data_IF_611951702142
#
_entry.id   IF_611951702142
#
_cell.length_a   1.000
_cell.length_b   1.000
_cell.length_c   1.000
_cell.angle_alpha   90.00
_cell.angle_beta   90.00
_cell.angle_gamma   90.00
#
_symmetry.space_group_name_H-M   'P 1'
#
loop_
_entity.id
_entity.type
_entity.pdbx_description
1 polymer ?
#
# COMPACT_ATOMS: atom_id res chain seq x y z
N UNK A 1 -14.29 19.89 -38.61
CA UNK A 1 -14.07 18.72 -39.01
C UNK A 1 -12.31 18.24 -38.75
N UNK A 2 -12.30 17.70 -37.44
CA UNK A 2 -10.52 17.30 -37.04
C UNK A 2 -11.03 15.58 -37.73
N UNK A 3 -9.54 15.34 -38.63
CA UNK A 3 -9.56 13.62 -38.87
C UNK A 3 -8.67 13.25 -37.69
N UNK A 4 -9.47 12.02 -37.86
CA UNK A 4 -9.13 10.86 -36.51
C UNK A 4 -7.96 10.14 -37.00
N UNK A 5 -6.49 10.14 -36.78
CA UNK A 5 -5.73 9.13 -37.55
C UNK A 5 -5.96 8.09 -36.25
N UNK A 6 -5.77 7.18 -36.81
CA UNK A 6 -6.46 5.81 -35.97
C UNK A 6 -4.42 5.47 -35.55
N UNK A 7 -4.45 5.59 -34.37
CA UNK A 7 -3.10 4.40 -33.55
C UNK A 7 -2.55 3.44 -33.91
N UNK A 8 -1.22 3.38 -34.24
CA UNK A 8 -0.45 1.81 -34.51
C UNK A 8 -1.23 0.86 -33.61
N UNK A 9 -1.87 -0.07 -33.62
CA UNK A 9 -1.94 -1.13 -33.32
C UNK A 9 -1.01 -2.22 -32.69
N UNK A 10 -0.81 -2.89 -31.90
CA UNK A 10 0.76 -3.88 -31.69
C UNK A 10 0.09 -5.41 -32.80
N UNK A 11 -0.93 -5.43 -32.68
CA UNK A 11 -0.73 -6.51 -33.89
C UNK A 11 -0.48 -6.18 -35.42
N UNK A 12 0.10 -4.67 -35.83
CA UNK A 12 0.27 -4.17 -37.20
C UNK A 12 1.91 -4.23 -37.23
N UNK A 13 2.60 -3.96 -35.48
CA UNK A 13 4.32 -4.07 -35.35
C UNK A 13 4.16 -5.43 -35.87
N UNK A 14 4.33 -6.43 -35.28
CA UNK A 14 4.38 -7.76 -35.31
C UNK A 14 4.89 -8.11 -37.12
N UNK A 15 3.57 -7.24 -38.08
CA UNK A 15 3.60 -7.85 -39.70
C UNK A 15 4.48 -6.86 -40.01
N UNK A 16 5.50 -6.10 -40.06
CA UNK A 16 6.39 -5.43 -40.55
C UNK A 16 7.95 -6.33 -40.26
N UNK A 17 7.84 -7.22 -39.37
CA UNK A 17 9.84 -7.64 -39.28
C UNK A 17 9.75 -9.03 -40.24
N UNK A 18 8.88 -9.42 -41.35
CA UNK A 18 9.00 -10.46 -42.13
C UNK A 18 9.32 -10.43 -43.24
N UNK A 19 9.93 -9.86 -44.25
CA UNK A 19 10.34 -9.97 -45.53
C UNK A 19 11.64 -9.06 -45.87
N UNK A 20 12.78 -9.86 -45.78
CA UNK A 20 13.94 -9.45 -47.43
C UNK A 20 14.85 -10.26 -46.62
N UNK A 21 15.00 -11.46 -47.64
CA UNK A 21 16.95 -11.73 -47.44
C UNK A 21 17.29 -10.69 -48.79
N UNK A 22 18.31 -10.19 -48.13
CA UNK A 22 19.95 -9.93 -49.11
C UNK A 22 21.06 -9.61 -48.02
N UNK A 23 21.38 -10.83 -48.57
CA UNK A 23 22.67 -11.56 -48.50
C UNK A 23 24.06 -10.24 -48.96
N UNK A 24 24.97 -9.96 -47.94
CA UNK A 24 25.90 -9.59 -48.87
C UNK A 24 26.73 -9.68 -47.08
N UNK A 25 27.93 -10.10 -47.80
CA UNK A 25 29.68 -9.54 -47.20
C UNK A 25 29.78 -9.44 -45.64
N UNK A 26 30.48 -10.26 -45.17
CA UNK A 26 31.09 -10.13 -43.99
C UNK A 26 32.10 -8.98 -43.65
N UNK A 27 31.76 -7.65 -42.47
CA UNK A 27 32.78 -7.77 -41.77
C UNK A 27 32.33 -8.01 -40.45
N UNK A 28 32.68 -8.68 -39.75
CA UNK A 28 32.21 -9.06 -38.35
C UNK A 28 32.83 -7.83 -37.62
N UNK A 29 32.32 -6.98 -37.15
CA UNK A 29 32.56 -5.89 -35.90
C UNK A 29 31.46 -6.41 -35.35
N UNK A 30 31.67 -7.52 -34.22
CA UNK A 30 31.24 -7.98 -32.90
C UNK A 30 30.95 -6.31 -32.23
N UNK A 31 30.21 -5.79 -32.70
CA UNK A 31 29.64 -4.54 -31.32
C UNK A 31 28.80 -5.16 -30.19
N UNK A 32 29.33 -5.15 -29.25
CA UNK A 32 29.00 -5.12 -28.01
C UNK A 32 27.57 -5.13 -28.05
N UNK A 33 27.05 -5.96 -27.87
CA UNK A 33 25.57 -5.52 -27.84
C UNK A 33 25.15 -4.62 -26.14
N UNK A 34 24.85 -3.59 -26.20
CA UNK A 34 25.08 -2.88 -25.06
C UNK A 34 24.45 -4.06 -23.70
N UNK A 35 25.25 -4.43 -22.98
CA UNK A 35 24.60 -4.98 -21.88
C UNK A 35 24.06 -4.11 -21.16
N UNK A 36 22.69 -4.28 -21.09
CA UNK A 36 21.65 -3.44 -20.17
C UNK A 36 22.36 -3.95 -19.02
N UNK A 37 22.88 -2.76 -18.08
CA UNK A 37 23.67 -2.51 -17.12
C UNK A 37 22.38 -2.61 -16.11
N UNK A 38 21.66 -3.62 -15.45
CA UNK A 38 20.99 -4.04 -14.22
C UNK A 38 21.43 -2.93 -13.00
N UNK A 39 20.21 -2.17 -12.85
CA UNK A 39 20.13 -1.46 -11.60
C UNK A 39 20.98 -2.14 -10.70
N UNK A 40 21.86 -1.15 -9.84
CA UNK A 40 22.89 -2.22 -8.71
C UNK A 40 21.62 -2.95 -7.51
N UNK A 41 21.67 -3.84 -7.34
CA UNK A 41 21.17 -4.31 -5.96
C UNK A 41 22.11 -4.40 -4.81
N UNK A 42 20.65 -3.75 -3.63
CA UNK A 42 22.03 -3.76 -2.10
C UNK A 42 21.20 -4.39 -0.99
N UNK A 43 21.22 -5.12 -0.80
CA UNK A 43 20.74 -5.82 0.32
C UNK A 43 20.77 -4.92 1.66
N UNK A 44 19.66 -4.14 2.29
CA UNK A 44 19.73 -3.39 3.13
C UNK A 44 19.20 -3.70 4.57
N UNK A 45 18.78 -5.14 4.56
CA UNK A 45 18.48 -5.96 6.04
C UNK A 45 19.58 -7.16 6.68
N UNK A 46 19.90 -7.38 7.57
CA UNK A 46 20.69 -8.36 8.45
C UNK A 46 19.97 -9.40 9.13
N UNK A 47 20.72 -10.78 9.33
CA UNK A 47 20.49 -11.35 10.28
C UNK A 47 19.22 -12.51 9.50
N UNK A 48 18.76 -12.92 10.71
CA UNK A 48 18.25 -14.53 9.98
C UNK A 48 16.52 -14.25 10.36
N UNK A 49 15.62 -12.91 10.68
CA UNK A 49 14.71 -12.56 10.61
C UNK A 49 14.07 -11.73 9.34
N UNK A 50 13.14 -12.12 9.05
CA UNK A 50 12.45 -11.95 7.43
C UNK A 50 12.04 -10.55 7.33
N UNK A 51 12.09 -9.50 6.55
CA UNK A 51 11.85 -8.23 6.86
C UNK A 51 11.24 -7.71 5.07
N UNK A 52 10.31 -7.37 5.19
CA UNK A 52 9.80 -6.61 3.85
C UNK A 52 9.13 -4.86 3.99
N UNK A 53 8.37 -4.70 2.85
CA UNK A 53 8.12 -3.40 2.93
C UNK A 53 6.60 -3.32 2.06
N UNK A 54 5.40 -3.48 3.01
CA UNK A 54 4.13 -3.03 1.99
C UNK A 54 3.37 -2.14 2.66
N UNK A 55 2.81 -1.46 1.92
CA UNK A 55 2.13 -1.80 0.22
C UNK A 55 2.86 -0.61 -0.64
N UNK A 56 2.25 -1.10 -1.85
CA UNK A 56 3.65 -0.73 -2.88
C UNK A 56 3.33 0.99 -2.82
N UNK A 57 2.30 1.51 -3.08
CA UNK A 57 1.71 3.25 -2.88
C UNK A 57 2.44 3.95 -1.68
N UNK A 58 3.21 3.49 -0.85
CA UNK A 58 3.35 3.84 0.62
C UNK A 58 4.44 4.11 0.31
N UNK A 59 4.87 5.65 1.16
CA UNK A 59 6.19 6.28 1.18
C UNK A 59 7.06 5.25 2.43
N UNK A 60 8.10 4.94 1.66
CA UNK A 60 8.85 3.83 2.48
C UNK A 60 10.27 4.95 2.57
N UNK A 61 10.78 5.84 2.17
CA UNK A 61 12.07 6.70 2.32
C UNK A 61 11.14 7.68 2.89
N UNK A 62 12.31 8.39 3.60
CA UNK A 62 12.46 9.65 4.29
C UNK A 62 12.81 10.58 3.33
N UNK A 63 12.27 12.16 3.14
CA UNK A 63 12.24 13.11 2.60
C UNK A 63 13.93 13.22 2.33
N UNK A 64 14.93 12.61 2.90
CA UNK A 64 16.24 12.57 2.77
C UNK A 64 16.88 11.80 2.16
N UNK A 65 16.31 10.18 2.23
CA UNK A 65 16.74 9.18 1.59
C UNK A 65 17.11 8.42 2.58
N UNK A 66 17.70 8.85 4.03
CA UNK A 66 18.52 8.15 4.95
C UNK A 66 18.47 7.33 5.45
N UNK A 67 16.67 7.08 5.75
CA UNK A 67 16.10 6.44 6.25
C UNK A 67 15.09 5.74 5.86
N UNK A 68 15.02 3.80 5.59
CA UNK A 68 14.32 3.11 5.05
C UNK A 68 13.13 2.75 6.63
N UNK A 69 12.09 2.54 6.23
CA UNK A 69 10.57 1.80 6.84
C UNK A 69 11.24 0.67 6.82
N UNK A 70 10.37 -0.19 7.37
CA UNK A 70 10.46 -1.76 7.17
C UNK A 70 9.59 -2.39 8.32
N UNK A 71 9.31 -3.93 8.09
CA UNK A 71 8.38 -4.44 9.19
C UNK A 71 9.14 -5.79 8.96
N UNK A 72 9.33 -6.30 10.49
CA UNK A 72 10.02 -7.70 10.62
C UNK A 72 8.91 -8.64 11.50
N UNK A 73 9.38 -9.98 10.83
CA UNK A 73 8.60 -10.81 11.62
C UNK A 73 9.75 -12.31 11.94
N UNK A 74 9.45 -13.22 12.42
CA UNK A 74 10.37 -14.70 12.72
C UNK A 74 9.60 -15.55 11.83
N UNK A 75 8.53 -15.59 10.98
CA UNK A 75 8.12 -16.44 9.80
C UNK A 75 7.72 -16.24 8.65
N UNK A 76 7.91 -17.49 7.60
CA UNK A 76 7.18 -16.84 6.79
C UNK A 76 6.18 -18.16 6.28
N UNK A 77 5.22 -18.19 4.92
CA UNK A 77 4.68 -19.16 4.14
C UNK A 77 3.51 -19.94 4.96
N UNK A 78 3.12 -18.62 6.11
CA UNK A 78 1.41 -18.91 6.49
C UNK A 78 1.12 -17.33 6.39
N UNK A 79 -0.62 -17.53 6.76
CA UNK A 79 -1.06 -16.80 6.52
C UNK A 79 -0.69 -15.77 8.50
N UNK A 80 -0.89 -14.43 8.99
CA UNK A 80 -1.26 -14.14 10.01
C UNK A 80 -2.08 -14.46 10.55
N UNK A 81 -2.20 -14.77 11.69
CA UNK A 81 -3.35 -14.73 12.85
C UNK A 81 -3.54 -13.21 13.71
N UNK A 82 -4.45 -13.62 14.44
CA UNK A 82 -4.68 -12.20 15.66
C UNK A 82 -3.55 -12.40 16.50
N UNK A 83 -3.11 -13.43 16.63
CA UNK A 83 -1.74 -13.40 17.90
C UNK A 83 -0.64 -13.04 17.49
N UNK A 84 -0.38 -12.72 15.98
CA UNK A 84 0.94 -12.57 15.05
C UNK A 84 1.36 -11.24 15.24
N UNK A 85 2.39 -10.75 15.58
CA UNK A 85 3.03 -9.39 16.17
C UNK A 85 3.95 -9.18 14.82
N UNK A 86 4.02 -8.04 14.22
CA UNK A 86 4.76 -7.75 13.32
C UNK A 86 5.52 -6.54 14.07
N UNK A 87 7.11 -6.44 13.91
CA UNK A 87 8.03 -5.55 14.67
C UNK A 87 8.25 -4.16 13.33
N UNK A 88 7.85 -3.04 13.85
CA UNK A 88 7.58 -1.41 13.18
C UNK A 88 9.20 -1.16 13.16
N UNK A 89 10.24 -0.96 12.25
CA UNK A 89 11.46 -0.20 12.62
C UNK A 89 11.84 0.51 11.40
N UNK A 90 13.30 0.88 11.14
CA UNK A 90 13.72 1.92 10.36
C UNK A 90 15.12 1.41 9.99
N UNK A 91 15.53 1.58 9.10
CA UNK A 91 17.05 1.33 8.71
C UNK A 91 17.82 2.48 8.49
N UNK A 92 19.00 3.04 8.95
CA UNK A 92 19.41 3.96 8.85
C UNK A 92 20.80 3.70 7.84
N UNK A 93 20.45 4.34 6.35
CA UNK A 93 21.52 3.63 5.58
C UNK A 93 22.40 4.50 5.46
N UNK A 94 23.11 5.22 6.18
CA UNK A 94 24.29 6.23 6.82
C UNK A 94 25.05 5.45 7.87
N UNK A 95 24.48 4.44 8.77
CA UNK A 95 24.83 3.68 9.85
C UNK A 95 24.87 2.18 9.55
N UNK A 96 25.46 2.13 8.42
CA UNK A 96 25.77 0.26 8.08
C UNK A 96 24.82 -0.36 8.04
N UNK A 97 23.08 0.12 7.60
CA UNK A 97 22.20 -0.12 7.71
C UNK A 97 21.42 -0.65 8.67
N UNK A 98 21.60 -0.14 10.15
CA UNK A 98 20.99 -0.18 11.47
C UNK A 98 19.86 -0.48 11.26
N UNK A 99 19.26 -1.58 11.71
CA UNK A 99 17.69 -1.60 11.93
C UNK A 99 17.58 -1.08 13.46
N UNK A 100 17.03 -0.48 13.74
CA UNK A 100 15.86 0.27 14.74
C UNK A 100 14.42 0.14 15.45
N UNK A 101 14.28 -0.94 15.76
CA UNK A 101 12.97 -0.96 16.34
C UNK A 101 11.93 0.42 16.94
N UNK A 102 11.02 0.41 16.48
CA UNK A 102 10.38 2.18 16.67
C UNK A 102 9.08 1.24 17.45
N UNK A 103 8.09 0.18 17.20
CA UNK A 103 6.85 -0.11 17.85
C UNK A 103 6.72 -1.89 17.24
N UNK A 104 5.27 -1.81 17.33
CA UNK A 104 5.02 -3.01 16.93
C UNK A 104 3.52 -2.89 16.27
N UNK A 105 2.90 -4.10 15.45
CA UNK A 105 1.33 -3.98 15.34
C UNK A 105 0.98 -5.37 14.75
N UNK A 106 -0.58 -5.26 15.43
CA UNK A 106 -1.08 -6.76 15.34
C UNK A 106 -2.25 -6.71 14.43
N UNK A 107 -2.18 -5.86 13.74
CA UNK A 107 -3.25 -5.16 12.67
C UNK A 107 -2.21 -5.63 11.60
N UNK A 108 -2.07 -6.15 10.45
CA UNK A 108 -1.21 -6.49 9.50
C UNK A 108 -1.53 -7.46 8.52
N UNK A 109 -0.84 -7.73 7.50
CA UNK A 109 -1.17 -9.12 6.27
C UNK A 109 0.21 -8.72 4.96
N UNK A 110 0.50 -9.81 5.04
CA UNK A 110 1.60 -9.81 4.08
C UNK A 110 1.74 -9.14 2.89
N UNK A 111 0.56 -8.81 2.38
CA UNK A 111 0.17 -7.46 1.12
C UNK A 111 0.30 -6.45 1.17
N UNK A 112 0.03 -6.04 2.60
CA UNK A 112 -0.46 -4.60 2.69
C UNK A 112 0.11 -3.82 3.90
N UNK A 113 1.37 -4.84 4.26
CA UNK A 113 1.22 -4.59 6.31
C UNK A 113 0.16 -4.03 6.93
N UNK A 114 0.98 -2.74 7.72
CA UNK A 114 -0.28 -2.45 8.37
C UNK A 114 0.14 -0.91 8.10
N UNK A 115 0.03 -0.65 7.09
CA UNK A 115 -0.24 0.53 6.22
C UNK A 115 1.05 1.56 6.68
N UNK A 116 1.99 1.16 7.23
CA UNK A 116 3.31 1.50 7.21
C UNK A 116 4.05 2.93 6.42
N UNK A 117 4.17 3.86 6.88
CA UNK A 117 4.73 5.25 5.88
C UNK A 117 4.84 6.33 6.29
N UNK A 118 6.19 6.76 5.84
CA UNK A 118 6.30 8.58 6.63
C UNK A 118 4.81 9.25 6.17
N UNK A 119 4.40 10.46 6.84
CA UNK A 119 3.97 11.14 6.56
C UNK A 119 4.43 12.28 5.71
N UNK A 120 3.21 13.05 4.55
CA UNK A 120 3.54 13.14 3.35
C UNK A 120 3.91 14.72 4.03
N UNK A 121 4.77 15.44 3.67
CA UNK A 121 5.08 16.75 4.22
C UNK A 121 6.08 16.82 5.28
N UNK A 122 6.21 15.76 6.19
CA UNK A 122 6.42 15.79 7.30
C UNK A 122 8.05 14.75 7.24
N UNK A 123 9.16 15.54 7.91
CA UNK A 123 9.76 14.71 7.87
C UNK A 123 10.64 14.31 9.41
N UNK A 124 9.43 13.55 10.15
CA UNK A 124 9.64 13.50 11.48
C UNK A 124 8.53 12.38 11.69
N UNK A 125 7.56 12.47 10.79
CA UNK A 125 6.80 11.42 11.55
C UNK A 125 5.90 10.36 10.34
N UNK A 126 6.02 9.11 11.25
CA UNK A 126 5.72 8.20 10.76
C UNK A 126 4.66 7.13 11.32
N UNK A 127 3.24 6.88 10.18
CA UNK A 127 1.98 5.97 10.46
C UNK A 127 2.17 5.07 10.07
N UNK A 128 1.02 3.74 11.24
CA UNK A 128 1.11 2.65 11.03
C UNK A 128 -0.31 2.14 11.60
N UNK A 129 -0.97 0.94 11.22
CA UNK A 129 -1.86 0.62 11.87
C UNK A 129 -1.43 -0.13 13.09
N UNK A 130 -2.55 -0.33 13.67
CA UNK A 130 -2.23 -1.17 15.39
C UNK A 130 -3.86 -1.91 15.02
N UNK A 131 -3.76 -2.78 16.36
CA UNK A 131 -4.84 -3.35 17.31
C UNK A 131 -4.62 -3.01 18.48
N UNK A 132 -5.99 -2.04 19.08
CA UNK A 132 -5.98 -1.94 20.64
C UNK A 132 -7.55 -2.53 20.99
N UNK A 133 -7.12 -3.12 22.00
CA UNK A 133 -8.64 -3.64 22.38
C UNK A 133 -9.45 -4.48 21.30
N UNK A 134 -10.39 -4.51 20.70
CA UNK A 134 -11.41 -4.84 19.74
C UNK A 134 -11.45 -3.11 19.02
N UNK A 135 -10.61 -2.48 18.66
CA UNK A 135 -10.69 -1.56 17.60
C UNK A 135 -9.21 -1.54 16.64
N UNK A 136 -9.08 -1.36 15.41
CA UNK A 136 -8.22 -1.08 14.39
C UNK A 136 -8.05 0.21 14.73
N UNK A 137 -6.87 0.62 14.94
CA UNK A 137 -5.99 2.30 15.32
C UNK A 137 -4.80 2.74 14.59
N UNK A 138 -4.52 3.68 14.52
CA UNK A 138 -3.53 4.17 13.80
C UNK A 138 -2.39 4.75 14.83
N UNK A 139 -1.15 4.36 14.75
CA UNK A 139 -0.42 5.12 15.76
C UNK A 139 0.24 6.34 14.87
N UNK A 140 0.71 7.34 15.10
CA UNK A 140 1.69 8.23 14.57
C UNK A 140 2.85 8.80 15.43
N UNK A 141 4.07 8.22 15.26
CA UNK A 141 5.12 8.37 15.22
C UNK A 141 6.26 9.42 15.19
N UNK A 142 6.79 10.36 16.00
CA UNK A 142 7.55 10.68 15.61
C UNK A 142 8.65 10.89 16.26
N UNK A 143 10.02 10.03 14.98
CA UNK A 143 11.02 9.70 15.02
C UNK A 143 12.22 10.52 15.81
N UNK A 144 12.28 11.91 15.96
CA UNK A 144 12.75 13.29 16.56
C UNK A 144 12.99 13.24 18.35
N UNK A 145 11.35 13.43 18.45
CA UNK A 145 11.05 12.94 20.03
C UNK A 145 10.82 11.56 20.30
N UNK A 146 10.29 10.72 19.69
CA UNK A 146 10.24 9.40 20.59
C UNK A 146 8.48 9.77 20.86
N UNK A 147 7.94 10.56 20.84
CA UNK A 147 6.55 10.29 20.93
C UNK A 147 5.41 9.95 20.17
N UNK A 148 4.70 8.93 20.34
CA UNK A 148 3.19 8.42 19.71
C UNK A 148 2.34 8.94 20.39
N UNK A 149 1.12 9.25 19.46
CA UNK A 149 -0.11 9.85 19.25
C UNK A 149 -1.02 8.31 18.67
N UNK A 150 -2.15 8.01 18.98
CA UNK A 150 -3.03 7.45 18.53
C UNK A 150 -4.22 8.23 18.33
N UNK A 151 -4.66 7.35 17.09
CA UNK A 151 -6.11 8.03 15.66
C UNK A 151 -7.47 6.38 16.70
N UNK A 152 -8.45 6.73 16.37
CA UNK A 152 -9.10 5.93 17.13
C UNK A 152 -9.95 4.94 16.13
N UNK A 153 -9.56 5.17 14.43
CA UNK A 153 -9.38 4.39 13.69
C UNK A 153 -7.70 4.19 12.71
N UNK A 154 -8.66 2.91 11.57
CA UNK A 154 -6.87 2.92 11.11
C UNK A 154 -7.18 3.02 9.98
N UNK A 155 -6.02 4.14 9.18
CA UNK A 155 -5.91 4.36 7.78
C UNK A 155 -5.64 3.49 6.88
N UNK A 156 -5.85 3.91 5.71
CA UNK A 156 -5.50 3.34 3.97
C UNK A 156 -4.63 4.41 3.73
N UNK A 157 -4.70 5.25 3.81
CA UNK A 157 -4.10 5.91 2.65
C UNK A 157 -4.25 7.50 3.31
N UNK A 158 -2.67 8.47 3.55
CA UNK A 158 -2.67 10.05 3.51
C UNK A 158 -3.02 11.14 2.18
N UNK A 159 -3.62 11.71 2.66
CA UNK A 159 -3.37 13.10 1.70
C UNK A 159 -2.31 13.51 1.83
N UNK A 160 -1.68 13.63 0.02
CA UNK A 160 -0.52 14.28 0.09
C UNK A 160 -0.37 16.21 0.69
N UNK A 161 -1.19 16.54 1.42
CA UNK A 161 -0.71 18.06 2.20
C UNK A 161 -0.59 17.38 3.81
N UNK A 162 -0.39 16.06 3.97
CA UNK A 162 0.07 15.00 5.23
C UNK A 162 -1.18 15.54 6.44
N UNK A 163 -2.26 16.22 6.51
CA UNK A 163 -3.19 16.90 7.22
C UNK A 163 -4.90 15.55 7.42
N UNK A 164 -4.56 14.78 6.52
CA UNK A 164 -5.74 13.49 6.81
C UNK A 164 -5.48 12.59 6.22
N UNK A 165 -6.66 11.72 6.16
CA UNK A 165 -6.21 10.26 5.71
C UNK A 165 -7.72 10.08 5.31
N UNK A 166 -7.78 8.60 4.47
CA UNK A 166 -8.99 7.90 4.44
C UNK A 166 -8.52 6.50 4.74
N UNK A 167 -9.62 6.07 5.61
CA UNK A 167 -10.08 4.61 6.19
C UNK A 167 -10.86 3.56 5.78
N UNK A 168 -11.07 2.78 5.86
CA UNK A 168 -12.35 1.57 5.91
C UNK A 168 -11.96 0.15 6.67
N UNK A 169 -12.50 -0.10 6.66
CA UNK A 169 -12.91 -1.43 7.62
C UNK A 169 -12.03 -2.19 7.02
N UNK A 170 -11.43 -2.76 7.71
CA UNK A 170 -10.44 -4.20 7.93
C UNK A 170 -11.12 -5.30 8.35
N UNK A 171 -11.63 -5.12 8.96
CA UNK A 171 -12.71 -6.23 9.25
C UNK A 171 -13.02 -7.15 8.20
N UNK A 172 -13.59 -6.32 7.36
CA UNK A 172 -14.72 -6.63 6.29
C UNK A 172 -13.88 -6.67 5.04
N UNK A 173 -12.38 -5.82 4.62
CA UNK A 173 -11.72 -6.32 3.73
C UNK A 173 -11.32 -8.11 4.28
N UNK A 174 -10.95 -8.25 5.36
CA UNK A 174 -9.99 -9.36 5.58
C UNK A 174 -11.14 -10.83 5.26
N UNK A 175 -12.43 -10.48 6.08
CA UNK A 175 -13.88 -11.59 5.77
C UNK A 175 -14.40 -11.50 4.60
N UNK A 176 -14.08 -10.84 3.26
CA UNK A 176 -14.86 -10.89 2.14
C UNK A 176 -13.17 -11.09 1.11
N UNK A 177 -12.08 -10.71 1.61
CA UNK A 177 -10.68 -10.63 1.03
C UNK A 177 -9.93 -11.39 2.00
N UNK A 178 -9.77 -12.35 2.33
CA UNK A 178 -8.54 -13.03 3.33
C UNK A 178 -7.00 -12.65 3.14
N UNK A 179 -6.05 -12.41 3.67
CA UNK A 179 -5.11 -11.72 3.15
C UNK A 179 -4.82 -10.35 3.28
N UNK A 180 -6.20 -9.34 2.99
CA UNK A 180 -5.97 -7.97 2.19
C UNK A 180 -6.50 -7.17 3.76
N UNK A 181 -7.05 -7.93 4.50
CA UNK A 181 -7.19 -7.31 5.74
C UNK A 181 -6.61 -7.58 6.81
N UNK A 182 -7.20 -7.06 8.27
CA UNK A 182 -6.57 -7.75 9.24
C UNK A 182 -6.98 -8.56 10.10
N UNK A 183 -6.56 -9.67 10.53
CA UNK A 183 -7.53 -10.54 11.22
C UNK A 183 -7.27 -9.87 12.67
N UNK A 184 -8.38 -10.45 14.05
CA UNK A 184 -8.66 -10.30 15.20
C UNK A 184 -9.64 -9.47 15.62
N UNK A 185 -10.44 -8.97 14.72
CA UNK A 185 -11.87 -8.60 14.76
C UNK A 185 -12.81 -8.63 13.61
N UNK A 186 -13.56 -9.44 13.94
CA UNK A 186 -14.92 -10.11 13.35
C UNK A 186 -15.56 -9.03 12.45
N UNK A 187 -16.44 -9.11 11.25
CA UNK A 187 -16.95 -8.01 10.63
C UNK A 187 -18.47 -7.92 11.27
N UNK A 188 -18.29 -6.62 11.90
CA UNK A 188 -19.43 -6.60 12.69
C UNK A 188 -20.60 -6.73 11.32
N UNK A 189 -20.72 -6.44 10.46
CA UNK A 189 -21.87 -7.17 8.51
C UNK A 189 -21.66 -7.18 8.37
N UNK A 190 -21.07 -8.63 8.94
CA UNK A 190 -20.85 -9.97 7.99
C UNK A 190 -21.75 -10.74 7.33
N UNK A 191 -23.41 -10.43 7.63
CA UNK A 191 -24.08 -11.28 7.16
C UNK A 191 -25.00 -9.84 6.13
N UNK A 192 -24.38 -8.51 6.05
CA UNK A 192 -24.94 -7.57 5.22
C UNK A 192 -23.75 -7.07 3.90
N UNK A 193 -24.72 -7.38 2.81
CA UNK A 193 -24.09 -7.17 1.51
C UNK A 193 -23.43 -5.44 1.30
N UNK A 194 -24.58 -5.06 1.76
CA UNK A 194 -24.11 -3.05 1.70
C UNK A 194 -24.69 -2.41 2.92
N UNK A 195 -23.89 -2.73 3.89
CA UNK A 195 -23.96 -1.96 5.47
C UNK A 195 -23.95 -0.60 4.88
N UNK A 196 -25.00 0.37 5.37
CA UNK A 196 -25.09 1.15 5.94
C UNK A 196 -23.97 2.33 6.79
N UNK A 197 -24.09 1.47 7.89
CA UNK A 197 -23.16 1.80 8.62
C UNK A 197 -21.15 1.98 8.96
N UNK A 198 -21.16 1.81 7.85
CA UNK A 198 -19.61 1.40 7.74
C UNK A 198 -19.45 2.05 6.05
N UNK A 199 -18.45 2.20 6.02
CA UNK A 199 -17.77 2.76 4.50
C UNK A 199 -16.51 3.72 4.75
N UNK A 200 -15.79 4.53 3.75
CA UNK A 200 -14.92 5.55 3.52
C UNK A 200 -14.91 6.52 4.70
N UNK A 201 -13.77 6.57 5.27
CA UNK A 201 -14.24 7.97 6.57
C UNK A 201 -12.65 8.83 6.49
N UNK A 202 -12.71 10.16 6.21
CA UNK A 202 -11.91 10.81 6.21
C UNK A 202 -11.42 11.41 7.74
N UNK A 203 -10.37 11.35 8.01
CA UNK A 203 -9.72 11.21 9.68
C UNK A 203 -8.94 12.44 9.40
N UNK A 204 -8.94 13.23 10.58
CA UNK A 204 -8.21 14.40 10.18
C UNK A 204 -6.82 14.09 11.48
N UNK A 205 -5.44 13.78 10.76
CA UNK A 205 -4.47 13.79 11.30
C UNK A 205 -4.03 14.15 13.17
N UNK A 206 -4.59 15.75 13.03
CA UNK A 206 -4.34 16.17 14.16
C UNK A 206 -5.03 16.24 15.36
N UNK A 207 -6.59 15.58 15.01
CA UNK A 207 -7.22 15.48 15.96
C UNK A 207 -8.13 14.30 16.18
N UNK A 208 -7.86 13.36 15.42
CA UNK A 208 -8.21 11.86 15.38
C UNK A 208 -9.64 12.22 15.05
N UNK A 209 -10.34 12.91 14.96
CA UNK A 209 -11.68 12.96 14.36
C UNK A 209 -11.65 12.36 12.65
N UNK A 210 -13.05 11.54 13.31
CA UNK A 210 -13.48 11.10 12.08
C UNK A 210 -15.03 11.45 11.02
N UNK A 211 -15.09 11.41 10.01
CA UNK A 211 -16.10 11.67 9.20
C UNK A 211 -16.56 10.68 7.84
N UNK A 212 -17.93 9.94 8.26
CA UNK A 212 -17.93 8.59 7.04
C UNK A 212 -18.19 9.73 5.97
N UNK A 213 -17.60 9.23 5.01
CA UNK A 213 -17.60 10.20 3.23
C UNK A 213 -18.67 9.69 2.45
N UNK A 214 -18.69 8.40 2.35
CA UNK A 214 -19.74 7.35 2.11
C UNK A 214 -19.88 5.91 2.55
N UNK A 215 -21.23 5.43 2.65
CA UNK A 215 -21.39 4.22 3.13
C UNK A 215 -21.25 3.05 2.06
N UNK A 216 -20.92 1.98 2.17
CA UNK A 216 -21.17 0.82 1.33
C UNK A 216 -22.02 0.82 0.74
N UNK A 217 -23.54 1.16 1.58
CA UNK A 217 -24.79 0.98 0.83
C UNK A 217 -25.14 2.58 -0.17
N UNK A 218 -24.27 3.44 0.04
CA UNK A 218 -24.43 4.59 -0.89
C UNK A 218 -23.77 4.20 -2.59
N UNK A 219 -22.59 3.57 -2.52
CA UNK A 219 -21.52 3.06 -3.42
C UNK A 219 -22.69 1.83 -4.35
N UNK A 220 -22.83 1.15 -3.37
CA UNK A 220 -23.61 0.44 -4.01
C UNK A 220 -24.89 0.23 -4.55
N UNK A 221 -25.63 1.37 -5.00
CA UNK A 221 -26.82 2.10 -5.66
C UNK A 221 -25.93 2.46 -6.90
N UNK A 222 -24.75 2.78 -6.80
CA UNK A 222 -23.95 2.81 -8.32
C UNK A 222 -23.78 2.02 -9.30
N UNK A 223 -24.70 1.11 -10.37
CA UNK A 223 -24.54 0.87 -11.49
C UNK A 223 -23.33 0.31 -12.00
N UNK A 224 -23.20 -0.75 -12.11
CA UNK A 224 -21.86 -1.55 -12.76
C UNK A 224 -22.33 -1.80 -14.12
N UNK A 225 -21.32 -1.04 -14.98
CA UNK A 225 -21.64 -1.34 -16.92
C UNK A 225 -23.60 -1.36 -16.97
N UNK A 226 -24.70 -0.40 -16.30
CA UNK A 226 -25.46 -0.58 -16.54
C UNK A 226 -26.67 -1.32 -15.55
N UNK A 227 -25.42 -2.66 -14.90
CA UNK A 227 -26.61 -3.58 -13.93
C UNK A 227 -26.11 -3.24 -12.37
N UNK A 228 -27.68 -3.62 -11.83
CA UNK A 228 -27.71 -3.13 -10.34
C UNK A 228 -26.25 -3.78 -9.72
N UNK A 229 -25.65 -3.45 -8.78
CA UNK A 229 -24.82 -4.31 -7.99
C UNK A 229 -25.00 -4.49 -6.45
N UNK A 230 -26.47 -3.92 -6.13
CA UNK A 230 -26.79 -4.25 -4.61
C UNK A 230 -27.26 -5.29 -3.94
N UNK A 231 -26.91 -6.16 -4.39
CA UNK A 231 -26.90 -8.10 -4.17
C UNK A 231 -25.72 -8.07 -4.19
N UNK A 232 -25.32 -7.45 -4.03
CA UNK A 232 -23.33 -8.37 -4.51
C UNK A 232 -22.54 -8.11 -2.89
N UNK A 233 -21.85 -8.85 -2.30
CA UNK A 233 -20.93 -8.19 -1.27
C UNK A 233 -20.01 -7.30 -1.86
N UNK A 234 -20.01 -6.36 -1.12
CA UNK A 234 -19.30 -4.88 -1.30
C UNK A 234 -17.42 -4.62 -0.17
N UNK A 235 -17.14 -4.39 -0.74
CA UNK A 235 -15.70 -3.80 0.01
C UNK A 235 -15.23 -2.96 -0.17
N UNK A 236 -14.55 -1.47 0.43
CA UNK A 236 -13.34 -1.01 -0.20
C UNK A 236 -11.80 -1.26 -0.02
N UNK A 237 -11.23 -1.24 -1.61
CA UNK A 237 -9.75 -1.29 -1.14
C UNK A 237 -9.25 -0.98 -2.36
N UNK A 238 -7.53 -0.76 -2.30
CA UNK A 238 -6.76 0.35 -3.60
C UNK A 238 -7.03 2.14 -2.98
N UNK A 239 -7.68 2.28 -2.10
CA UNK A 239 -7.85 4.02 -1.58
C UNK A 239 -6.85 4.41 -1.81
N UNK A 240 -6.89 5.30 -2.88
CA UNK A 240 -5.81 6.53 -3.28
C UNK A 240 -6.44 7.75 -3.06
N UNK A 241 -5.59 9.25 -2.76
CA UNK A 241 -6.18 10.26 -2.75
C UNK A 241 -5.26 11.01 -3.74
N UNK A 242 -5.88 11.82 -4.77
CA UNK A 242 -5.59 13.07 -5.91
C UNK A 242 -4.31 13.10 -5.28
N UNK A 243 -3.68 13.85 -5.96
CA UNK A 243 -1.88 14.67 -5.92
C UNK A 243 -2.71 16.02 -5.63
N UNK A 244 -3.57 16.38 -6.03
CA UNK A 244 -4.09 18.01 -5.99
C UNK A 244 -5.03 18.40 -5.16
N UNK A 245 -5.55 17.09 -3.87
CA UNK A 245 -6.46 17.59 -3.08
C UNK A 245 -5.88 17.63 -1.79
#
# INVERSE_FOLDING_TARGET
MKQYQPGINRRNFLKITSMSPFVFGANSNHGASPQSKLAPIRKITKGSKFHWFGYYDKLQFDPTGRYVLGMQVDFEHRTPTAQDIVKIGIIDLQESDRWTEIGTSNAWGWQQGCMLQWVPKSNSEIIWNDRIDNQFVSHIYNVKTGLTSTLSKAIYTISPNGKWAIGTEFSRIQDLRPGYGYAGIPDPYADEKTPKDIGLYKIDLKTGKSKMLFSIADIAKIPSKGKSVEDQWHWFNHLLVSPDS
#
